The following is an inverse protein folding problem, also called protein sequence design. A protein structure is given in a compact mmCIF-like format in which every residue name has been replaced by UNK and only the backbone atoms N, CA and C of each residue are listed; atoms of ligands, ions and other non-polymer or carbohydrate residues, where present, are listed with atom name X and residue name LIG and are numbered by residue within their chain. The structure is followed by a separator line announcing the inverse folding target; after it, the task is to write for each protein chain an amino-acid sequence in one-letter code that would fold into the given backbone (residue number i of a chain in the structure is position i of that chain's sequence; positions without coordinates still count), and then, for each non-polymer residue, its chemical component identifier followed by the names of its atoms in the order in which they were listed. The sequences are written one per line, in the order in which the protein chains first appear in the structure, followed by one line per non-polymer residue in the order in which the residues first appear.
data_IF_460345586885
#
_entry.id   IF_460345586885
#
_cell.length_a   1.000
_cell.length_b   1.000
_cell.length_c   1.000
_cell.angle_alpha   90.00
_cell.angle_beta   90.00
_cell.angle_gamma   90.00
#
_symmetry.space_group_name_H-M   'P 1'
#
loop_
_entity.id
_entity.type
_entity.pdbx_description
1 polymer ?
#
# COMPACT_ATOMS: atom_id res chain seq x y z
N UNK A 1 -56.90 -15.50 -0.68
CA UNK A 1 -55.28 -15.17 -0.26
C UNK A 1 -54.87 -14.28 0.02
N UNK A 2 -54.86 -13.91 1.48
CA UNK A 2 -53.95 -12.21 1.56
C UNK A 2 -52.41 -12.72 1.88
N UNK A 3 -52.03 -11.97 0.75
CA UNK A 3 -50.73 -11.95 0.87
C UNK A 3 -50.13 -10.78 1.53
N UNK A 4 -49.44 -11.14 2.69
CA UNK A 4 -48.52 -10.37 3.75
C UNK A 4 -47.15 -10.37 3.10
N UNK A 5 -46.91 -8.96 2.49
CA UNK A 5 -45.07 -8.78 2.03
C UNK A 5 -44.39 -8.43 3.67
N UNK A 6 -43.57 -9.09 4.18
CA UNK A 6 -42.56 -8.50 5.26
C UNK A 6 -41.36 -8.20 4.35
N UNK A 7 -41.70 -6.71 5.16
CA UNK A 7 -40.18 -5.87 4.99
C UNK A 7 -39.38 -6.20 5.60
N UNK A 8 -38.19 -7.01 4.76
CA UNK A 8 -36.67 -7.46 5.58
C UNK A 8 -36.22 -6.29 5.74
N UNK A 9 -36.15 -5.76 7.23
CA UNK A 9 -35.08 -4.54 7.28
C UNK A 9 -33.57 -5.45 7.28
N UNK A 10 -32.97 -5.28 6.45
CA UNK A 10 -31.22 -5.50 6.08
C UNK A 10 -30.83 -4.98 7.10
N UNK A 11 -29.80 -5.01 8.25
CA UNK A 11 -29.20 -4.54 8.80
C UNK A 11 -27.70 -4.04 8.29
N UNK A 12 -27.55 -2.81 7.61
CA UNK A 12 -25.85 -2.52 6.84
C UNK A 12 -25.32 -2.63 8.62
N UNK A 13 -24.53 -3.32 8.50
CA UNK A 13 -23.24 -4.15 9.07
C UNK A 13 -22.61 -2.61 8.44
N UNK A 14 -22.73 -1.64 9.95
CA UNK A 14 -21.55 -0.87 9.79
C UNK A 14 -19.85 -1.28 10.14
N UNK A 15 -18.94 -2.07 9.26
CA UNK A 15 -17.71 -2.27 9.05
C UNK A 15 -17.69 -0.67 9.41
N UNK A 16 -17.12 -0.55 10.51
CA UNK A 16 -15.54 0.56 10.19
C UNK A 16 -15.00 0.15 9.23
N UNK A 17 -14.88 1.20 8.46
CA UNK A 17 -13.87 0.77 7.08
C UNK A 17 -12.57 1.36 7.88
N UNK A 18 -11.38 0.71 8.01
CA UNK A 18 -9.94 1.29 8.38
C UNK A 18 -9.62 1.91 6.90
N UNK A 19 -9.20 3.13 6.68
CA UNK A 19 -8.92 4.46 5.88
C UNK A 19 -7.71 3.20 5.50
N UNK A 20 -7.84 3.37 3.92
CA UNK A 20 -6.55 2.92 3.12
C UNK A 20 -5.62 3.73 3.74
N UNK A 21 -4.24 3.16 3.13
CA UNK A 21 -2.69 3.89 3.17
C UNK A 21 -3.16 5.10 1.89
N UNK A 22 -2.56 6.11 2.44
CA UNK A 22 -2.08 7.30 1.27
C UNK A 22 -0.66 7.42 0.58
N UNK A 23 -0.43 7.37 -0.34
CA UNK A 23 0.74 7.87 -0.75
C UNK A 23 0.77 9.93 -0.56
N UNK A 24 1.55 10.09 -0.16
CA UNK A 24 2.31 11.82 -0.30
C UNK A 24 3.21 12.19 -1.21
N UNK A 25 4.23 10.94 -1.13
CA UNK A 25 5.08 10.99 -2.84
C UNK A 25 5.60 9.49 -2.69
N UNK A 26 5.52 9.08 -3.96
CA UNK A 26 5.07 9.79 -5.25
C UNK A 26 3.70 10.40 -5.74
N UNK A 27 3.50 10.99 -6.63
CA UNK A 27 2.31 11.00 -6.68
C UNK A 27 1.54 10.02 -8.27
N UNK A 28 0.76 9.98 -8.06
CA UNK A 28 -0.02 8.62 -9.41
C UNK A 28 0.31 9.15 -10.71
N UNK A 29 1.47 8.41 -11.39
CA UNK A 29 1.70 8.51 -12.83
C UNK A 29 2.83 9.30 -13.21
N UNK A 30 3.52 9.15 -11.73
CA UNK A 30 4.81 10.45 -11.23
C UNK A 30 5.63 9.39 -12.46
N UNK A 31 6.73 10.20 -13.44
CA UNK A 31 7.89 9.16 -13.66
C UNK A 31 8.85 9.41 -12.39
N UNK A 32 9.91 8.37 -12.25
CA UNK A 32 10.99 7.78 -11.58
C UNK A 32 11.76 7.69 -12.22
N UNK A 33 13.23 8.12 -12.21
CA UNK A 33 14.29 7.57 -12.90
C UNK A 33 14.30 5.87 -12.30
N UNK A 34 15.29 5.24 -13.54
CA UNK A 34 15.35 3.78 -13.40
C UNK A 34 16.86 3.53 -12.30
N UNK A 35 17.72 4.68 -12.12
CA UNK A 35 19.15 4.87 -11.98
C UNK A 35 19.34 5.92 -10.90
N UNK A 36 18.30 6.30 -10.01
CA UNK A 36 18.52 7.69 -9.40
C UNK A 36 17.45 7.53 -8.16
N UNK A 37 17.67 8.17 -6.77
CA UNK A 37 16.73 7.21 -6.06
C UNK A 37 15.53 9.11 -5.91
N UNK A 38 14.54 8.14 -5.61
CA UNK A 38 13.03 9.06 -5.18
C UNK A 38 12.46 8.97 -3.75
N UNK A 39 11.96 10.03 -3.27
CA UNK A 39 11.48 10.21 -2.38
C UNK A 39 10.11 9.26 -2.14
N UNK A 40 10.17 8.18 -0.99
CA UNK A 40 8.74 7.78 -0.51
C UNK A 40 8.40 8.53 0.45
N UNK A 41 7.08 9.62 0.74
CA UNK A 41 6.09 9.23 1.64
C UNK A 41 5.04 8.73 1.87
N UNK A 42 4.74 7.75 2.74
CA UNK A 42 3.29 6.78 3.04
C UNK A 42 3.03 7.15 4.18
N UNK A 43 1.99 7.73 4.51
CA UNK A 43 0.93 7.54 5.86
C UNK A 43 0.25 6.40 5.63
N UNK A 44 0.23 5.78 6.75
CA UNK A 44 -0.72 4.64 7.25
C UNK A 44 -2.19 5.34 7.21
N UNK A 45 -3.03 4.88 6.66
CA UNK A 45 -4.66 4.66 7.15
C UNK A 45 -5.34 4.06 8.35
N UNK A 46 -4.32 3.31 8.86
CA UNK A 46 -4.41 2.40 10.46
C UNK A 46 -4.76 3.51 11.44
N UNK A 47 -5.64 3.86 12.52
CA UNK A 47 -6.49 4.10 13.63
C UNK A 47 -6.96 3.48 14.74
N UNK A 48 -7.16 3.77 15.65
CA UNK A 48 -6.97 3.00 16.99
C UNK A 48 -6.66 2.02 17.46
N UNK A 49 -7.51 0.79 17.45
CA UNK A 49 -6.42 -0.21 18.37
C UNK A 49 -5.50 -1.11 17.07
N UNK A 50 -5.75 -0.85 15.63
CA UNK A 50 -4.80 -0.92 14.93
C UNK A 50 -3.49 -0.52 14.92
N UNK A 51 -2.51 -1.38 14.81
CA UNK A 51 -1.08 -0.44 14.79
C UNK A 51 -0.27 -1.04 13.55
N UNK A 52 -0.01 0.02 13.24
CA UNK A 52 0.80 -0.49 12.16
C UNK A 52 2.58 -0.30 12.68
N UNK A 53 2.95 -1.67 12.08
CA UNK A 53 4.38 -2.04 12.87
C UNK A 53 5.41 -1.72 11.98
N UNK A 54 5.30 -2.36 10.52
CA UNK A 54 6.21 -1.73 9.23
C UNK A 54 5.88 -1.95 7.92
N UNK A 55 6.20 -1.39 7.17
CA UNK A 55 5.88 -1.28 5.33
C UNK A 55 7.20 -1.85 4.79
N UNK A 56 6.86 -3.08 3.94
CA UNK A 56 8.19 -3.29 3.08
C UNK A 56 7.48 -2.47 1.64
N UNK A 57 8.87 -2.06 0.73
CA UNK A 57 8.18 -1.78 -0.33
C UNK A 57 8.75 -2.02 -1.93
N UNK A 58 7.73 -2.85 -2.76
CA UNK A 58 8.19 -2.90 -3.77
C UNK A 58 8.02 -2.00 -5.27
N UNK A 59 8.33 -2.47 -5.89
CA UNK A 59 8.44 -2.14 -7.77
C UNK A 59 7.77 -3.25 -8.03
N UNK A 60 7.26 -3.15 -8.75
CA UNK A 60 6.09 -4.36 -10.00
C UNK A 60 5.76 -3.32 -11.28
N UNK A 61 6.38 -4.39 -12.54
CA UNK A 61 6.25 -4.31 -13.69
C UNK A 61 4.36 -4.19 -14.21
N UNK A 62 4.16 -3.49 -14.63
CA UNK A 62 2.52 -3.64 -14.45
C UNK A 62 1.93 -3.92 -13.34
N UNK A 63 0.51 -4.07 -13.12
CA UNK A 63 -0.73 -4.33 -12.41
C UNK A 63 0.34 -5.51 -11.23
N UNK A 64 0.50 -5.46 -9.84
CA UNK A 64 0.70 -6.10 -8.66
C UNK A 64 -0.28 -7.21 -8.96
N UNK A 65 -1.93 -7.21 -8.67
CA UNK A 65 -2.67 -7.67 -8.76
C UNK A 65 -2.31 -9.06 -9.03
N UNK A 66 -2.28 -9.10 -10.61
CA UNK A 66 -1.85 -10.02 -11.22
C UNK A 66 -0.32 -10.87 -11.38
N UNK A 67 0.33 -9.94 -10.64
CA UNK A 67 1.73 -10.50 -10.69
C UNK A 67 1.92 -11.14 -8.98
N UNK A 68 1.72 -10.76 -8.10
CA UNK A 68 2.11 -10.54 -6.76
C UNK A 68 3.44 -10.97 -6.40
N UNK A 69 4.44 -10.26 -7.07
CA UNK A 69 5.86 -10.37 -7.07
C UNK A 69 6.31 -9.16 -7.43
N UNK A 70 7.71 -8.60 -7.01
CA UNK A 70 7.87 -7.33 -7.41
C UNK A 70 9.66 -7.10 -7.30
N UNK A 71 10.46 -6.02 -7.45
CA UNK A 71 11.18 -6.04 -7.06
C UNK A 71 11.64 -5.54 -5.76
N UNK A 72 12.45 -5.34 -4.44
CA UNK A 72 11.64 -5.05 -3.21
C UNK A 72 12.64 -3.85 -3.30
N UNK A 73 12.86 -2.48 -2.76
CA UNK A 73 12.97 -1.47 -2.73
C UNK A 73 13.47 -1.33 -1.32
N UNK A 74 12.97 -1.19 -0.77
CA UNK A 74 13.15 -1.57 1.04
C UNK A 74 12.01 -2.50 1.81
N UNK A 75 13.31 -3.35 2.90
CA UNK A 75 12.12 -3.98 3.47
C UNK A 75 12.01 -3.95 5.15
N UNK A 76 10.69 -4.11 6.05
CA UNK A 76 10.74 -3.88 7.03
C UNK A 76 10.78 -2.29 7.63
N UNK A 77 10.60 -1.19 6.72
CA UNK A 77 10.53 0.24 7.10
C UNK A 77 9.92 0.70 8.51
N UNK A 78 10.07 0.71 9.42
CA UNK A 78 9.70 1.17 10.85
C UNK A 78 9.17 2.79 10.64
N UNK A 79 7.97 3.05 11.23
CA UNK A 79 6.94 4.10 11.15
C UNK A 79 8.02 5.59 11.58
N UNK A 80 8.31 6.55 11.28
CA UNK A 80 8.86 7.56 12.07
C UNK A 80 8.38 8.27 13.10
N UNK A 81 6.86 8.23 13.12
CA UNK A 81 6.06 8.85 13.79
C UNK A 81 5.26 7.81 14.60
N UNK A 82 5.11 8.01 16.14
CA UNK A 82 4.04 7.40 16.89
C UNK A 82 2.57 7.99 16.80
N UNK A 83 1.53 7.18 16.46
CA UNK A 83 0.10 7.46 16.32
C UNK A 83 -0.28 8.29 14.61
N UNK A 84 0.58 8.76 14.18
CA UNK A 84 0.37 9.15 12.60
C UNK A 84 1.21 8.26 12.05
N UNK A 85 1.53 6.96 11.84
CA UNK A 85 2.19 6.29 11.81
C UNK A 85 2.89 6.42 9.85
N UNK A 86 3.46 7.37 9.89
CA UNK A 86 4.25 7.63 8.75
C UNK A 86 5.67 7.15 8.34
N UNK A 87 6.03 7.08 7.05
CA UNK A 87 6.85 6.55 6.80
C UNK A 87 7.67 7.37 5.32
N UNK A 88 9.06 7.46 5.59
CA UNK A 88 9.85 8.54 5.09
C UNK A 88 10.97 7.38 4.82
N UNK A 89 11.83 7.38 3.53
CA UNK A 89 12.73 6.79 2.59
C UNK A 89 13.28 7.67 1.82
N UNK A 90 14.38 7.70 1.31
CA UNK A 90 14.38 7.77 -0.12
C UNK A 90 14.92 6.21 -0.97
N UNK A 91 14.31 5.66 -2.10
CA UNK A 91 14.63 4.47 -2.76
C UNK A 91 14.84 4.84 -4.12
N UNK A 92 15.87 3.40 -4.37
CA UNK A 92 16.56 3.57 -5.73
C UNK A 92 15.85 2.24 -6.15
N UNK A 93 15.23 2.09 -7.81
CA UNK A 93 15.49 1.08 -8.12
C UNK A 93 16.14 -0.04 -8.39
N UNK A 94 16.42 -0.58 -7.94
CA UNK A 94 17.59 -1.78 -8.60
C UNK A 94 17.31 -2.74 -9.52
N UNK A 95 17.52 -2.55 -10.95
CA UNK A 95 17.19 -3.87 -11.42
C UNK A 95 18.52 -4.55 -12.00
N UNK A 96 17.89 -6.44 -12.28
CA UNK A 96 19.12 -6.74 -12.30
C UNK A 96 19.98 -6.29 -13.58
N UNK A 97 21.35 -6.29 -13.32
CA UNK A 97 22.17 -5.71 -14.78
C UNK A 97 22.01 -6.22 -15.68
N UNK A 98 21.81 -5.12 -17.02
CA UNK A 98 21.64 -5.88 -18.00
C UNK A 98 20.02 -5.69 -18.24
N UNK A 99 19.52 -5.18 -17.44
CA UNK A 99 17.67 -5.17 -17.72
C UNK A 99 17.56 -3.26 -17.33
N UNK A 100 17.85 -2.72 -18.22
CA UNK A 100 17.13 -1.61 -18.01
C UNK A 100 15.55 -1.75 -18.62
N UNK A 101 14.89 -1.35 -17.15
CA UNK A 101 13.42 -1.78 -17.90
C UNK A 101 13.10 0.07 -17.48
N UNK A 102 11.82 0.33 -18.45
CA UNK A 102 11.41 1.61 -18.43
C UNK A 102 9.71 1.10 -18.96
N UNK A 103 8.56 2.26 -18.88
CA UNK A 103 7.50 1.83 -19.08
C UNK A 103 6.31 1.78 -18.04
N UNK A 104 5.54 1.01 -17.49
CA UNK A 104 4.55 1.41 -16.37
C UNK A 104 4.89 0.39 -15.36
N UNK A 105 4.70 1.15 -14.03
CA UNK A 105 5.09 0.37 -12.76
C UNK A 105 4.05 0.87 -11.62
N UNK A 106 3.89 -0.23 -10.86
CA UNK A 106 3.23 0.15 -9.68
C UNK A 106 4.78 -0.31 -8.63
N UNK A 107 4.18 0.83 -7.54
CA UNK A 107 4.74 1.10 -6.09
C UNK A 107 3.83 0.22 -5.82
N UNK A 108 4.20 -0.38 -4.73
CA UNK A 108 3.20 -1.92 -3.45
C UNK A 108 4.31 -1.38 -2.62
N UNK A 109 3.04 -0.99 -1.35
CA UNK A 109 3.17 -0.69 -0.12
C UNK A 109 2.73 -1.99 0.66
N UNK A 110 2.88 -3.08 1.16
CA UNK A 110 2.58 -3.49 2.20
C UNK A 110 3.00 -3.78 3.63
N UNK A 111 2.11 -3.21 3.92
CA UNK A 111 1.89 -2.86 5.42
C UNK A 111 1.79 -3.96 6.05
N UNK A 112 2.56 -3.92 7.61
CA UNK A 112 2.70 -5.01 8.23
C UNK A 112 2.64 -4.24 9.23
N UNK A 113 0.95 -4.82 10.23
CA UNK A 113 -0.11 -4.44 11.33
C UNK A 113 -0.50 -5.29 12.37
N UNK A 114 -0.89 -4.86 13.06
CA UNK A 114 -1.59 -5.10 14.13
C UNK A 114 -2.65 -5.22 14.37
N UNK A 115 -4.01 -6.13 13.82
CA UNK A 115 -5.49 -5.78 13.63
C UNK A 115 -6.10 -5.56 15.28
N UNK A 116 -7.41 -5.97 15.20
CA UNK A 116 -8.21 -5.13 16.27
C UNK A 116 -8.13 -6.49 17.37
N UNK A 117 -8.36 -7.89 16.63
CA UNK A 117 -7.98 -9.10 16.92
C UNK A 117 -6.70 -9.14 17.72
N UNK A 118 -5.98 -8.35 17.44
CA UNK A 118 -4.14 -8.88 18.50
C UNK A 118 -3.20 -9.68 17.53
N UNK A 119 -4.04 -10.17 16.10
CA UNK A 119 -3.81 -11.32 15.17
C UNK A 119 -2.67 -10.12 14.11
N UNK A 120 -1.18 -10.56 13.47
CA UNK A 120 -0.80 -10.17 12.92
C UNK A 120 -1.36 -10.03 11.40
N UNK A 121 -1.69 -9.22 10.49
CA UNK A 121 -1.99 -8.58 9.32
C UNK A 121 -1.49 -7.84 8.64
N UNK A 122 -1.35 -8.45 7.22
CA UNK A 122 -0.92 -7.15 6.19
C UNK A 122 -2.05 -6.95 5.23
N UNK A 123 -2.24 -5.43 4.70
CA UNK A 123 -2.84 -4.69 3.98
C UNK A 123 -1.60 -4.33 2.35
N UNK A 124 -2.09 -4.22 1.29
CA UNK A 124 -1.60 -3.69 0.38
C UNK A 124 -2.22 -2.73 -0.49
N UNK A 125 -1.33 -1.58 -0.71
CA UNK A 125 -1.38 -0.02 -1.40
C UNK A 125 -0.39 -0.01 -2.75
N UNK A 126 -1.24 0.05 -3.76
CA UNK A 126 -0.83 0.31 -5.14
C UNK A 126 -0.39 1.92 -5.54
N UNK A 127 0.20 2.44 -6.11
CA UNK A 127 0.54 3.59 -7.09
C UNK A 127 1.00 3.39 -8.47
N UNK A 128 0.36 3.36 -9.60
CA UNK A 128 1.05 3.72 -10.63
C UNK A 128 2.00 5.10 -10.72
N UNK A 129 3.20 4.25 -11.24
CA UNK A 129 4.22 5.07 -11.49
C UNK A 129 4.59 4.84 -12.76
N UNK A 130 5.26 5.68 -13.88
CA UNK A 130 6.37 5.72 -14.96
C UNK A 130 7.68 5.37 -14.17
N UNK A 131 8.51 4.22 -15.01
CA UNK A 131 10.27 4.33 -14.92
C UNK A 131 10.66 4.79 -16.15
N UNK A 132 11.76 6.05 -15.85
CA UNK A 132 11.84 5.96 -17.26
C UNK A 132 13.80 6.31 -17.09
#
# INVERSE_FOLDING_TARGET
MKFTTLFSLIPVLAGTFVAAGTFNSPTSGQTISANEPFNLTWSSGRYFKENSISITVLLTEGEYASKLYGTTLVKDLEPTTTGLYKYYSDLTPSFFYGSERSGNFQIVVLETYTAYSGIPATSTETLDVVIA
#
